data_IF_617867009789
#
_entry.id   IF_617867009789
#
_cell.length_a   1.000
_cell.length_b   1.000
_cell.length_c   1.000
_cell.angle_alpha   90.00
_cell.angle_beta   90.00
_cell.angle_gamma   90.00
#
_symmetry.space_group_name_H-M   'P 1'
#
loop_
_entity.id
_entity.type
_entity.pdbx_description
1 polymer ?
#
# COMPACT_ATOMS: atom_id res chain seq x y z
N UNK A 1 10.74 -11.37 5.12
CA UNK A 1 11.56 -9.73 4.10
C UNK A 1 10.97 -10.12 2.83
N UNK A 2 11.45 -11.72 2.10
CA UNK A 2 10.88 -12.27 0.52
C UNK A 2 9.63 -11.74 0.53
N UNK A 3 8.27 -12.14 1.11
CA UNK A 3 7.39 -11.66 0.83
C UNK A 3 6.93 -10.41 0.61
N UNK A 4 7.27 -9.24 1.52
CA UNK A 4 7.48 -7.67 1.22
C UNK A 4 8.44 -7.18 -0.14
N UNK A 5 9.48 -8.04 -0.31
CA UNK A 5 9.82 -7.57 -1.56
C UNK A 5 9.09 -8.10 -2.49
N UNK A 6 8.41 -9.09 -2.78
CA UNK A 6 7.96 -9.85 -3.96
C UNK A 6 6.76 -8.94 -3.85
N UNK A 7 5.74 -8.80 -2.74
CA UNK A 7 4.60 -7.48 -3.01
C UNK A 7 5.12 -6.27 -3.49
N UNK A 8 6.05 -5.51 -2.89
CA UNK A 8 6.54 -3.94 -3.04
C UNK A 8 6.97 -4.39 -5.23
N UNK A 9 7.63 -5.41 -5.42
CA UNK A 9 7.59 -5.42 -7.06
C UNK A 9 6.53 -5.38 -7.81
N UNK A 10 5.43 -6.52 -7.36
CA UNK A 10 4.49 -6.82 -8.05
C UNK A 10 3.12 -5.37 -8.09
N UNK A 11 3.33 -4.69 -6.54
CA UNK A 11 2.68 -3.04 -6.39
C UNK A 11 3.45 -2.40 -7.68
N UNK A 12 4.50 -2.78 -7.72
CA UNK A 12 5.23 -1.20 -8.76
C UNK A 12 4.53 -1.75 -10.14
N UNK A 13 5.38 -2.70 -10.89
CA UNK A 13 4.57 -3.15 -11.81
C UNK A 13 3.05 -3.23 -12.05
N UNK A 14 2.30 -3.50 -11.47
CA UNK A 14 0.54 -2.65 -11.05
C UNK A 14 1.03 -1.37 -11.52
N UNK A 15 1.23 -0.54 -10.62
CA UNK A 15 1.09 0.60 -10.81
C UNK A 15 1.51 1.19 -12.33
N UNK A 16 2.22 0.40 -12.21
CA UNK A 16 2.97 1.48 -14.13
C UNK A 16 1.79 0.74 -14.46
N UNK A 17 1.13 -0.35 -14.74
CA UNK A 17 -0.22 -1.10 -15.86
C UNK A 17 -0.86 -0.13 -15.79
N UNK A 18 -1.54 0.54 -14.15
CA UNK A 18 -2.55 1.15 -13.79
C UNK A 18 -2.63 2.63 -14.32
N UNK A 19 -1.33 3.21 -14.51
CA UNK A 19 -0.95 4.49 -14.58
C UNK A 19 -1.42 4.39 -15.91
N UNK A 20 -0.75 3.41 -17.03
CA UNK A 20 -0.96 4.09 -18.39
C UNK A 20 -2.29 3.78 -18.72
N UNK A 21 -3.27 3.13 -18.13
CA UNK A 21 -4.87 3.03 -18.40
C UNK A 21 -5.47 4.26 -17.85
N UNK A 22 -5.28 4.44 -16.43
CA UNK A 22 -6.02 5.71 -15.51
C UNK A 22 -5.35 6.71 -16.35
N UNK A 23 -4.52 7.16 -17.38
CA UNK A 23 -4.55 8.07 -18.40
C UNK A 23 -5.26 8.12 -19.57
N UNK A 24 -6.40 7.00 -20.10
CA UNK A 24 -6.81 6.83 -21.13
C UNK A 24 -8.55 6.57 -20.68
N UNK A 25 -8.83 6.64 -19.25
CA UNK A 25 -9.81 6.41 -18.67
C UNK A 25 -10.11 7.03 -17.68
N UNK A 26 -11.83 6.71 -16.98
CA UNK A 26 -12.18 7.15 -16.20
C UNK A 26 -11.38 6.42 -15.05
N UNK A 27 -10.29 7.43 -13.71
CA UNK A 27 -9.66 7.04 -12.57
C UNK A 27 -10.97 5.37 -11.91
N UNK A 28 -12.21 5.82 -11.55
CA UNK A 28 -13.06 4.82 -10.61
C UNK A 28 -13.26 3.70 -11.32
N UNK A 29 -13.33 3.50 -13.34
CA UNK A 29 -13.69 2.67 -13.89
C UNK A 29 -12.51 1.55 -14.03
N UNK A 30 -11.24 2.48 -13.58
CA UNK A 30 -9.69 1.77 -13.77
C UNK A 30 -9.70 0.77 -12.57
N UNK A 31 -10.20 1.86 -11.68
CA UNK A 31 -9.90 0.94 -9.92
C UNK A 31 -10.57 -0.24 -10.14
N UNK A 32 -12.43 0.00 -10.44
CA UNK A 32 -13.02 -0.76 -10.50
C UNK A 32 -12.95 -2.49 -11.12
N UNK A 33 -12.33 -2.22 -12.54
CA UNK A 33 -11.56 -3.03 -13.44
C UNK A 33 -10.59 -3.67 -12.84
N UNK A 34 -9.40 -3.39 -12.55
CA UNK A 34 -8.37 -3.85 -11.55
C UNK A 34 -8.66 -4.91 -10.57
N UNK A 35 -9.67 -4.42 -9.48
CA UNK A 35 -10.52 -5.41 -8.59
C UNK A 35 -11.12 -6.69 -9.24
N UNK A 36 -11.66 -6.06 -9.86
CA UNK A 36 -13.02 -7.21 -10.91
C UNK A 36 -12.25 -8.28 -11.47
N UNK A 37 -10.89 -7.81 -12.45
CA UNK A 37 -10.07 -8.50 -12.87
C UNK A 37 -9.41 -9.38 -11.70
N UNK A 38 -8.91 -8.96 -10.44
CA UNK A 38 -8.65 -9.78 -9.72
C UNK A 38 -9.24 -10.83 -9.35
N UNK A 39 -10.61 -10.40 -8.94
CA UNK A 39 -11.51 -11.47 -8.37
C UNK A 39 -11.55 -12.59 -9.32
N UNK A 40 -11.75 -12.23 -10.41
CA UNK A 40 -12.01 -13.07 -11.45
C UNK A 40 -10.95 -14.56 -11.58
N UNK A 41 -9.36 -13.85 -11.28
CA UNK A 41 -8.22 -14.55 -11.06
C UNK A 41 -8.10 -14.88 -9.88
N UNK A 42 -8.92 -15.21 -8.95
CA UNK A 42 -9.07 -16.15 -7.68
C UNK A 42 -10.36 -17.38 -7.82
N UNK A 43 -11.32 -16.87 -9.21
CA UNK A 43 -12.32 -17.74 -9.07
C UNK A 43 -11.64 -19.42 -9.18
N UNK A 44 -10.97 -19.58 -10.13
CA UNK A 44 -10.45 -21.11 -9.93
C UNK A 44 -9.97 -21.18 -8.91
N UNK A 45 -9.49 -20.46 -7.61
CA UNK A 45 -8.65 -21.08 -6.45
C UNK A 45 -10.23 -21.29 -5.29
N UNK A 46 -11.05 -20.65 -5.21
CA UNK A 46 -12.32 -20.58 -4.88
C UNK A 46 -13.01 -22.03 -5.56
N UNK A 47 -13.32 -22.22 -6.61
CA UNK A 47 -13.38 -23.53 -7.14
C UNK A 47 -13.19 -24.83 -6.35
N UNK A 48 -11.45 -24.73 -6.92
CA UNK A 48 -10.62 -25.82 -6.18
C UNK A 48 -10.56 -26.22 -4.82
N UNK A 49 -10.74 -24.94 -4.01
CA UNK A 49 -10.72 -25.20 -2.80
C UNK A 49 -11.97 -25.57 -1.83
N UNK A 50 -13.22 -25.07 -2.51
CA UNK A 50 -14.05 -24.66 -2.12
C UNK A 50 -14.75 -23.29 -1.26
N UNK A 51 -15.91 -23.24 -1.21
CA UNK A 51 -16.31 -21.84 -0.78
C UNK A 51 -16.44 -21.72 0.43
N UNK A 52 -16.04 -22.58 1.04
CA UNK A 52 -16.51 -23.07 2.48
C UNK A 52 -15.01 -22.65 3.11
N UNK A 53 -14.31 -22.87 2.46
CA UNK A 53 -12.33 -22.43 2.68
C UNK A 53 -12.16 -20.79 2.54
N UNK A 54 -13.07 -20.24 2.36
CA UNK A 54 -13.38 -18.37 2.19
C UNK A 54 -14.34 -18.10 2.84
N UNK A 55 -14.99 -18.79 3.63
CA UNK A 55 -15.69 -18.03 5.04
C UNK A 55 -14.97 -17.03 6.33
N UNK A 56 -15.23 -15.82 6.28
CA UNK A 56 -14.68 -15.40 6.92
C UNK A 56 -15.41 -15.50 8.62
N UNK A 57 -14.47 -15.50 9.59
CA UNK A 57 -14.73 -15.16 11.03
C UNK A 57 -15.33 -13.82 11.04
N UNK A 58 -14.52 -13.24 10.44
CA UNK A 58 -15.09 -11.44 10.93
C UNK A 58 -15.23 -10.87 9.79
N UNK A 59 -17.03 -11.27 9.02
CA UNK A 59 -17.46 -10.99 8.18
C UNK A 59 -17.65 -9.23 8.16
N UNK A 60 -17.48 -8.53 9.39
CA UNK A 60 -17.51 -6.91 9.77
C UNK A 60 -16.67 -6.38 9.25
N UNK A 61 -15.86 -6.65 9.41
CA UNK A 61 -14.14 -6.34 9.99
C UNK A 61 -13.93 -6.35 8.74
N UNK A 62 -14.08 -7.59 7.20
CA UNK A 62 -13.66 -7.73 6.33
C UNK A 62 -14.22 -6.35 4.96
N UNK A 63 -15.76 -6.32 5.56
CA UNK A 63 -16.65 -5.36 4.60
C UNK A 63 -15.67 -3.90 5.10
N UNK A 64 -15.42 -3.36 6.68
CA UNK A 64 -15.00 -2.29 7.01
C UNK A 64 -13.97 -1.76 6.29
N UNK A 65 -12.70 -2.80 6.31
CA UNK A 65 -11.23 -2.70 5.72
C UNK A 65 -11.46 -2.22 4.33
N UNK A 66 -12.40 -3.42 3.41
CA UNK A 66 -12.54 -2.58 2.18
C UNK A 66 -13.69 -1.66 1.67
N UNK A 67 -14.37 -1.15 2.70
CA UNK A 67 -14.99 0.59 2.12
C UNK A 67 -13.48 1.02 2.44
N UNK A 68 -12.95 0.84 3.84
CA UNK A 68 -11.86 2.40 4.11
C UNK A 68 -10.64 2.39 2.71
N UNK A 69 -10.16 1.07 2.32
CA UNK A 69 -9.05 0.62 1.31
C UNK A 69 -9.93 1.38 0.10
N UNK A 70 -11.39 1.42 -0.27
CA UNK A 70 -11.73 1.30 -1.33
C UNK A 70 -11.62 3.22 -1.31
N UNK A 71 -12.03 3.96 0.00
CA UNK A 71 -11.68 4.90 -0.49
C UNK A 71 -10.40 6.04 -0.39
N UNK A 72 -9.11 5.06 0.14
CA UNK A 72 -7.85 5.26 0.10
C UNK A 72 -7.71 5.27 -1.88
N UNK A 73 -8.14 4.33 -1.90
CA UNK A 73 -7.89 4.30 -4.04
C UNK A 73 -8.57 4.83 -4.69
N UNK A 74 -9.84 5.70 -4.27
CA UNK A 74 -10.19 6.92 -5.03
C UNK A 74 -9.73 7.70 -5.35
N UNK A 75 -9.12 7.88 -3.76
CA UNK A 75 -7.83 9.53 -3.67
C UNK A 75 -6.68 8.84 -4.57
N UNK A 76 -6.18 7.45 -4.46
CA UNK A 76 -4.61 7.57 -5.08
C UNK A 76 -5.20 7.18 -7.04
N UNK A 77 -6.15 6.69 -7.31
CA UNK A 77 -6.19 6.49 -8.46
C UNK A 77 -6.78 7.77 -9.17
N UNK A 78 -7.54 9.02 -8.77
CA UNK A 78 -7.58 10.24 -8.90
C UNK A 78 -6.17 10.75 -9.35
N UNK A 79 -5.16 10.39 -7.98
CA UNK A 79 -3.74 11.21 -8.34
C UNK A 79 -2.77 10.91 -9.42
N UNK A 80 -3.11 8.97 -9.40
CA UNK A 80 -2.33 8.25 -10.31
C UNK A 80 -1.89 8.79 -11.52
N UNK A 81 -3.29 9.10 -12.42
CA UNK A 81 -2.81 10.03 -13.80
C UNK A 81 -2.11 11.67 -13.92
N UNK A 82 -2.11 12.05 -12.54
CA UNK A 82 -1.60 13.65 -12.47
C UNK A 82 -0.37 13.52 -12.39
N UNK A 83 0.36 12.88 -11.34
CA UNK A 83 1.70 12.47 -10.75
C UNK A 83 2.70 11.73 -11.04
N UNK A 84 4.10 12.11 -11.19
CA UNK A 84 5.25 10.83 -11.24
C UNK A 84 5.18 9.32 -10.87
N UNK A 85 5.40 8.20 -11.12
CA UNK A 85 5.29 7.52 -10.37
C UNK A 85 6.03 7.44 -9.04
N UNK A 86 7.69 7.69 -9.35
CA UNK A 86 8.45 8.00 -8.32
C UNK A 86 7.87 9.34 -6.93
N UNK A 87 7.36 10.33 -7.27
CA UNK A 87 6.51 11.42 -6.68
C UNK A 87 5.19 10.94 -5.59
N UNK A 88 4.56 10.10 -6.14
CA UNK A 88 3.66 8.94 -6.25
C UNK A 88 4.27 8.06 -4.92
N UNK A 89 5.70 7.17 -4.90
CA UNK A 89 5.99 6.57 -4.13
C UNK A 89 6.37 7.06 -2.92
N UNK A 90 7.50 8.59 -3.61
CA UNK A 90 7.93 8.89 -1.92
C UNK A 90 7.07 9.64 -1.16
N UNK A 91 5.41 10.16 -1.25
CA UNK A 91 4.61 10.45 -0.76
C UNK A 91 3.95 9.82 -0.42
N UNK A 92 3.83 8.51 -0.69
CA UNK A 92 3.46 7.02 -0.33
C UNK A 92 4.00 6.49 1.37
N UNK A 93 4.78 6.92 1.09
CA UNK A 93 6.07 7.03 2.58
C UNK A 93 5.80 7.94 3.61
N UNK A 94 4.87 8.10 3.83
CA UNK A 94 4.28 9.00 4.71
C UNK A 94 3.47 7.45 5.16
N UNK A 95 3.02 6.54 4.89
CA UNK A 95 2.15 5.26 4.87
C UNK A 95 2.95 4.52 6.19
N UNK A 96 4.12 4.63 6.51
CA UNK A 96 4.41 4.43 7.87
C UNK A 96 4.42 4.97 8.81
N UNK A 97 4.61 6.28 8.51
CA UNK A 97 3.91 6.68 9.92
C UNK A 97 2.52 7.07 10.36
N UNK A 98 2.25 7.19 9.08
CA UNK A 98 0.56 6.84 10.37
C UNK A 98 0.31 5.28 10.58
N UNK A 99 0.99 4.36 10.35
CA UNK A 99 0.97 2.97 10.49
C UNK A 99 1.61 3.02 12.37
N UNK A 100 2.50 3.34 12.05
CA UNK A 100 3.10 3.41 13.57
C UNK A 100 2.29 4.13 14.46
N UNK A 101 2.00 5.21 13.98
CA UNK A 101 0.86 5.78 14.99
C UNK A 101 -0.18 5.56 15.42
N UNK A 102 -1.40 4.89 14.37
CA UNK A 102 -2.06 3.78 14.56
C UNK A 102 -1.81 2.33 14.92
N UNK A 103 -0.89 1.97 15.21
CA UNK A 103 -0.67 0.62 16.07
C UNK A 103 -0.43 0.91 16.99
N UNK A 104 0.09 1.91 17.64
CA UNK A 104 0.18 2.93 19.08
C UNK A 104 -1.07 2.58 19.90
N UNK A 105 -2.30 3.46 18.86
CA UNK A 105 -3.09 3.82 19.32
C UNK A 105 -4.57 2.61 19.56
N UNK A 106 -4.15 1.98 18.34
CA UNK A 106 -5.31 0.53 17.76
C UNK A 106 -4.37 -0.69 18.38
N UNK A 107 -3.50 -0.56 18.60
CA UNK A 107 -2.87 -1.89 18.66
C UNK A 107 -2.29 -2.03 20.21
N UNK A 108 -2.32 -1.35 20.96
CA UNK A 108 -1.80 -0.82 21.97
C UNK A 108 -0.22 -1.00 22.09
N UNK A 109 0.79 -0.56 20.49
CA UNK A 109 2.23 -0.97 20.68
C UNK A 109 2.78 0.50 21.12
N UNK A 110 3.84 0.10 22.37
CA UNK A 110 4.29 1.56 23.10
C UNK A 110 5.31 2.25 22.20
N UNK A 111 4.51 3.65 22.27
CA UNK A 111 5.20 4.82 21.68
C UNK A 111 6.50 5.15 22.19
N UNK A 112 7.48 5.19 21.51
CA UNK A 112 8.69 5.42 21.68
C UNK A 112 9.43 6.79 21.02
N UNK A 113 9.98 7.18 22.07
CA UNK A 113 10.30 8.74 21.75
C UNK A 113 11.00 8.50 20.29
N UNK A 114 11.87 7.46 19.77
CA UNK A 114 12.50 7.08 18.62
C UNK A 114 11.73 7.30 17.61
N UNK A 115 10.43 6.42 17.17
CA UNK A 115 9.39 6.22 16.31
C UNK A 115 8.89 7.69 16.71
N UNK A 116 8.45 8.45 16.94
CA UNK A 116 8.26 9.95 17.50
C UNK A 116 9.12 10.80 15.83
N UNK A 117 10.55 10.83 16.26
CA UNK A 117 11.63 11.51 16.08
C UNK A 117 11.77 11.15 14.55
N UNK A 118 12.27 9.53 14.20
CA UNK A 118 11.48 8.85 13.00
C UNK A 118 10.62 9.26 12.20
N UNK A 119 9.49 9.64 13.05
CA UNK A 119 7.90 10.12 12.05
C UNK A 119 8.45 11.57 11.53
N UNK A 120 8.68 12.49 12.40
CA UNK A 120 8.57 13.51 11.98
C UNK A 120 9.72 14.07 11.23
N UNK A 121 10.87 13.48 11.56
CA UNK A 121 12.21 13.37 10.14
C UNK A 121 11.14 12.71 8.46
N UNK A 122 10.96 11.47 8.75
CA UNK A 122 10.19 11.04 7.39
C UNK A 122 9.27 11.85 7.05
N UNK A 123 8.27 12.53 8.04
CA UNK A 123 7.49 13.51 7.39
C UNK A 123 8.13 14.67 6.85
N UNK A 124 8.90 15.43 7.18
CA UNK A 124 9.68 16.95 6.92
C UNK A 124 10.13 16.07 5.24
N UNK A 125 10.82 14.85 5.10
CA UNK A 125 10.96 14.54 3.99
C UNK A 125 9.86 14.55 2.82
N UNK A 126 8.49 13.91 3.25
CA UNK A 126 7.53 14.18 2.76
C UNK A 126 7.23 15.36 2.12
N UNK A 127 7.45 16.48 2.87
CA UNK A 127 7.20 18.34 2.53
C UNK A 127 8.11 18.13 1.64
N UNK A 128 9.38 18.06 1.44
CA UNK A 128 10.73 18.24 0.72
C UNK A 128 10.20 18.02 -0.71
N UNK A 129 9.11 16.99 -1.03
CA UNK A 129 8.72 16.32 -2.13
C UNK A 129 7.80 17.14 -2.78
N UNK A 130 6.68 16.55 -1.08
CA UNK A 130 4.77 17.55 -1.72
C UNK A 130 5.11 19.43 -2.06
N UNK A 131 5.99 19.98 -1.07
CA UNK A 131 5.86 21.28 -1.21
C UNK A 131 6.28 21.88 -2.53
N UNK A 132 7.26 21.82 -3.29
CA UNK A 132 7.88 22.30 -4.57
C UNK A 132 6.91 21.80 -5.66
N UNK A 133 6.52 20.13 -5.36
CA UNK A 133 5.49 19.95 -6.72
C UNK A 133 4.32 20.63 -6.83
N UNK A 134 3.79 21.30 -5.75
CA UNK A 134 2.61 21.91 -4.99
C UNK A 134 2.01 22.91 -6.61
N UNK A 135 2.92 23.98 -6.65
CA UNK A 135 3.39 24.83 -7.71
C UNK A 135 3.59 24.33 -9.23
N UNK A 136 4.39 23.02 -9.21
CA UNK A 136 5.32 22.24 -10.66
C UNK A 136 3.73 20.74 -10.78
N UNK A 137 4.67 19.44 -10.86
CA UNK A 137 4.34 18.84 -11.36
C UNK A 137 3.16 18.04 -10.44
N UNK A 138 1.65 17.78 -10.81
CA UNK A 138 0.85 16.99 -10.02
C UNK A 138 0.12 18.08 -9.37
N UNK A 139 0.59 19.36 -8.92
CA UNK A 139 -0.01 20.40 -8.10
C UNK A 139 -0.99 19.75 -7.21
N UNK A 140 -2.40 20.19 -7.14
CA UNK A 140 -3.01 19.66 -6.04
C UNK A 140 -3.20 18.27 -5.49
N UNK A 141 -3.42 17.80 -6.37
CA UNK A 141 -3.23 15.91 -6.78
C UNK A 141 -2.07 15.30 -6.02
N UNK A 142 -0.98 16.13 -5.61
CA UNK A 142 0.00 15.84 -4.15
C UNK A 142 -0.79 15.91 -2.74
N UNK A 143 -1.53 16.37 -2.71
CA UNK A 143 -2.02 17.04 -1.55
C UNK A 143 -3.42 15.59 -1.28
N UNK A 144 -4.11 15.30 -2.85
CA UNK A 144 -5.41 13.88 -2.98
C UNK A 144 -4.50 12.78 -2.58
N UNK A 145 -3.09 12.78 -3.34
CA UNK A 145 -2.10 11.38 -2.81
C UNK A 145 -1.67 11.47 -1.32
N UNK A 146 -1.16 12.65 -0.66
CA UNK A 146 -1.20 12.75 0.81
C UNK A 146 -2.39 12.55 1.70
N UNK A 147 -3.47 12.37 1.46
CA UNK A 147 -4.68 12.10 2.02
C UNK A 147 -4.88 10.73 1.75
N UNK A 148 -4.65 10.03 0.85
CA UNK A 148 -4.77 8.72 0.67
C UNK A 148 -3.81 7.77 2.05
N UNK A 149 -2.33 8.41 2.21
CA UNK A 149 -1.72 7.42 2.91
C UNK A 149 -1.96 7.46 4.18
N UNK A 150 -2.81 8.15 5.06
CA UNK A 150 -3.76 7.89 6.87
C UNK A 150 -4.60 7.17 6.46
N UNK A 151 -5.76 6.73 5.38
CA UNK A 151 -6.53 5.84 4.75
C UNK A 151 -6.09 4.91 4.63
N UNK A 152 -4.93 4.36 3.16
CA UNK A 152 -4.32 3.09 3.37
C UNK A 152 -4.07 2.70 5.06
N UNK A 153 -3.24 3.25 5.73
CA UNK A 153 -2.77 2.94 6.75
C UNK A 153 -3.43 2.21 7.81
N UNK A 154 -5.05 3.55 8.03
CA UNK A 154 -5.87 2.55 8.56
C UNK A 154 -6.81 1.02 7.99
N UNK A 155 -6.46 1.12 6.91
CA UNK A 155 -6.86 -0.24 6.25
C UNK A 155 -5.65 -1.18 6.48
N UNK A 156 -4.72 -0.99 6.40
CA UNK A 156 -3.09 -1.83 6.87
C UNK A 156 -3.33 -2.55 8.40
N UNK A 157 -3.59 -1.72 9.52
CA UNK A 157 -3.67 -1.94 10.42
C UNK A 157 -4.71 -2.81 10.70
N UNK A 158 -5.90 -2.61 10.19
CA UNK A 158 -7.49 -3.50 9.97
C UNK A 158 -6.99 -4.83 9.55
N UNK A 159 -6.08 -4.50 8.44
CA UNK A 159 -5.38 -6.30 7.84
C UNK A 159 -5.08 -6.79 8.57
N UNK A 160 -4.10 -6.20 9.39
CA UNK A 160 -3.10 -6.65 10.78
C UNK A 160 -3.63 -7.40 11.90
N UNK A 161 -5.03 -6.70 12.46
CA UNK A 161 -5.89 -7.12 13.26
C UNK A 161 -6.44 -8.73 12.71
N UNK A 162 -6.79 -8.21 11.46
CA UNK A 162 -7.58 -9.53 10.52
C UNK A 162 -6.89 -10.72 10.38
N UNK A 163 -5.50 -10.37 10.13
CA UNK A 163 -4.40 -11.89 10.23
C UNK A 163 -4.24 -12.38 11.68
N UNK A 164 -4.73 -11.94 12.62
CA UNK A 164 -5.54 -12.65 14.21
C UNK A 164 -6.04 -13.93 14.39
N UNK A 165 -7.13 -13.78 13.17
CA UNK A 165 -8.62 -15.08 13.14
C UNK A 165 -8.01 -15.27 11.84
N UNK A 166 -7.86 -15.19 10.72
CA UNK A 166 -8.16 -15.03 8.99
C UNK A 166 -6.85 -15.42 8.80
N UNK A 167 -7.14 -16.36 7.56
CA UNK A 167 -6.04 -16.74 6.88
C UNK A 167 -5.29 -15.37 5.52
N UNK A 168 -4.31 -15.11 5.29
CA UNK A 168 -4.24 -14.14 4.02
C UNK A 168 -5.07 -14.15 3.27
N UNK A 169 -5.30 -15.81 2.54
CA UNK A 169 -6.34 -15.78 1.18
C UNK A 169 -7.38 -15.36 1.11
N UNK A 170 -8.16 -15.50 2.45
CA UNK A 170 -9.28 -15.31 2.72
C UNK A 170 -9.55 -13.16 3.02
N UNK A 171 -8.94 -13.20 3.72
CA UNK A 171 -8.46 -11.59 3.60
C UNK A 171 -8.42 -10.89 1.99
N UNK A 172 -7.39 -11.63 1.00
CA UNK A 172 -7.16 -10.65 0.22
C UNK A 172 -8.87 -11.29 -0.96
N UNK A 173 -9.53 -12.31 -0.78
CA UNK A 173 -10.43 -12.54 -1.03
C UNK A 173 -11.44 -11.94 -1.23
N UNK A 174 -11.73 -11.34 0.10
CA UNK A 174 -13.12 -10.49 1.06
C UNK A 174 -12.51 -9.34 0.10
N UNK A 175 -11.29 -8.55 0.47
CA UNK A 175 -10.87 -7.02 -0.45
C UNK A 175 -11.20 -7.13 -1.34
N UNK A 176 -11.04 -7.98 -2.06
CA UNK A 176 -11.38 -7.74 -3.97
C UNK A 176 -12.82 -7.89 -4.18
N UNK A 177 -13.47 -8.57 -3.55
CA UNK A 177 -14.80 -8.82 -3.48
C UNK A 177 -15.73 -7.30 -2.99
N UNK A 178 -14.91 -7.30 -1.78
CA UNK A 178 -15.46 -5.58 -1.32
C UNK A 178 -15.14 -4.23 -1.95
N UNK A 179 -14.00 -4.33 -2.54
CA UNK A 179 -13.27 -2.94 -2.94
C UNK A 179 -13.78 -2.81 -4.28
N UNK A 180 -14.19 -4.39 -5.72
CA UNK A 180 -15.17 -4.67 -6.56
C UNK A 180 -16.90 -4.14 -6.02
N UNK A 181 -17.47 -3.99 -5.37
CA UNK A 181 -18.63 -4.15 -5.07
C UNK A 181 -18.99 -2.42 -4.57
N UNK A 182 -17.61 -2.10 -3.95
CA UNK A 182 -17.59 -0.41 -3.44
C UNK A 182 -17.20 0.80 -4.74
N UNK A 183 -16.48 -0.05 -5.41
CA UNK A 183 -16.35 1.17 -6.50
C UNK A 183 -17.47 0.87 -7.66
N UNK A 184 -17.98 -0.46 -7.94
CA UNK A 184 -18.84 0.06 -8.67
C UNK A 184 -20.04 0.92 -9.12
N UNK A 185 -20.91 1.44 -8.28
CA UNK A 185 -21.49 2.58 -8.19
C UNK A 185 -20.64 3.79 -9.13
N UNK A 186 -19.46 4.35 -8.72
CA UNK A 186 -18.79 5.31 -9.18
C UNK A 186 -17.76 4.66 -11.09
N UNK A 187 -17.28 3.98 -11.03
CA UNK A 187 -17.55 3.25 -11.73
C UNK A 187 -18.84 3.13 -13.57
N UNK A 188 -19.35 3.15 -12.83
CA UNK A 188 -20.91 3.31 -13.88
C UNK A 188 -21.34 4.74 -14.03
N UNK A 189 -20.96 5.65 -13.47
CA UNK A 189 -20.85 7.20 -13.58
C UNK A 189 -20.85 7.76 -15.03
N UNK A 190 -19.39 7.21 -15.48
CA UNK A 190 -18.59 7.30 -16.43
C UNK A 190 -18.23 6.22 -17.31
N UNK A 191 -19.00 4.81 -17.56
CA UNK A 191 -18.35 4.00 -17.92
C UNK A 191 -18.20 4.24 -19.42
N UNK A 192 -17.01 3.56 -20.18
CA UNK A 192 -16.50 3.44 -21.05
C UNK A 192 -16.00 2.06 -21.38
N UNK A 193 -16.81 1.47 -22.22
CA UNK A 193 -16.91 -0.28 -22.70
C UNK A 193 -14.85 -0.70 -22.68
N UNK A 194 -14.72 -1.54 -21.69
CA UNK A 194 -12.88 -1.65 -22.02
C UNK A 194 -12.39 -2.09 -23.65
N UNK A 195 -11.53 -1.92 -24.03
CA UNK A 195 -10.88 -2.27 -25.31
C UNK A 195 -10.63 -3.38 -25.00
N UNK A 196 -10.11 -4.68 -25.71
CA UNK A 196 -9.92 -6.00 -25.49
C UNK A 196 -8.51 -5.78 -25.05
N UNK A 197 -8.02 -4.86 -25.54
CA UNK A 197 -6.03 -4.42 -25.26
C UNK A 197 -6.07 -3.98 -23.55
N UNK A 198 -7.43 -3.57 -23.17
CA UNK A 198 -7.43 -2.82 -22.15
C UNK A 198 -7.90 -4.04 -20.68
N UNK A 199 -8.64 -4.78 -21.34
CA UNK A 199 -9.20 -5.79 -20.72
C UNK A 199 -7.74 -7.12 -20.37
N UNK A 200 -6.79 -7.32 -21.26
CA UNK A 200 -5.86 -8.05 -20.69
C UNK A 200 -4.94 -6.99 -20.31
N UNK A 201 -5.21 -5.70 -19.96
CA UNK A 201 -3.79 -4.83 -18.83
C UNK A 201 -4.52 -5.11 -17.76
N UNK A 202 -5.74 -5.02 -17.82
CA UNK A 202 -6.54 -5.10 -15.92
C UNK A 202 -6.38 -6.24 -15.49
N UNK A 203 -6.29 -8.06 -16.18
CA UNK A 203 -6.55 -9.03 -15.82
C UNK A 203 -4.74 -9.02 -15.66
N UNK A 204 -3.31 -8.41 -15.93
CA UNK A 204 -2.08 -8.60 -15.33
C UNK A 204 -2.51 -7.49 -14.02
N UNK A 205 -2.45 -6.38 -14.17
CA UNK A 205 -2.58 -5.94 -13.01
C UNK A 205 -3.52 -6.33 -12.05
N UNK A 206 -5.04 -7.19 -11.99
CA UNK A 206 -5.52 -7.92 -11.02
C UNK A 206 -4.68 -8.80 -10.59
N UNK A 207 -4.42 -9.63 -11.32
CA UNK A 207 -3.11 -10.49 -11.14
C UNK A 207 -2.07 -10.33 -10.13
N UNK A 208 -0.77 -9.18 -10.78
CA UNK A 208 -0.11 -8.66 -9.82
C UNK A 208 -0.40 -8.06 -8.16
N UNK A 209 -1.80 -7.15 -8.68
CA UNK A 209 -2.58 -7.09 -7.29
C UNK A 209 -2.39 -7.96 -6.42
N UNK A 210 -3.15 -9.15 -6.83
CA UNK A 210 -3.99 -10.08 -5.98
C UNK A 210 -2.19 -10.87 -5.67
N UNK A 211 -1.22 -11.11 -6.50
CA UNK A 211 0.31 -11.30 -5.77
C UNK A 211 0.58 -10.08 -4.54
N UNK A 212 0.83 -8.88 -4.92
CA UNK A 212 1.22 -8.28 -4.50
C UNK A 212 0.44 -7.93 -3.04
N UNK A 213 -1.04 -8.15 -2.75
CA UNK A 213 -1.80 -7.89 -1.36
C UNK A 213 -1.56 -9.36 -1.04
N UNK A 214 -1.77 -10.26 -1.31
CA UNK A 214 -1.54 -11.73 -0.58
C UNK A 214 -0.01 -11.48 0.11
N UNK A 215 1.16 -11.13 -0.51
CA UNK A 215 2.49 -11.47 0.09
C UNK A 215 2.70 -10.26 1.07
N UNK A 216 1.76 -9.15 0.30
CA UNK A 216 2.56 -8.12 1.96
C UNK A 216 1.11 -8.42 3.21
N UNK A 217 -0.08 -9.27 3.16
CA UNK A 217 -1.11 -10.02 4.34
C UNK A 217 -0.35 -11.17 4.94
N UNK A 218 0.55 -11.62 3.87
CA UNK A 218 1.35 -12.65 4.61
C UNK A 218 2.62 -12.63 5.23
N UNK A 219 3.03 -11.29 4.60
CA UNK A 219 4.03 -10.56 5.82
C UNK A 219 3.67 -10.19 6.87
N UNK A 220 2.24 -9.99 7.01
CA UNK A 220 1.79 -8.91 7.86
C UNK A 220 1.28 -10.26 9.18
N UNK A 221 1.33 -11.23 8.41
CA UNK A 221 0.52 -12.46 9.60
C UNK A 221 1.92 -13.11 9.91
N UNK A 222 3.11 -12.94 9.65
CA UNK A 222 4.40 -13.65 10.12
C UNK A 222 5.49 -12.91 10.86
N UNK A 223 5.07 -11.49 10.93
CA UNK A 223 5.99 -10.33 11.29
C UNK A 223 5.31 -9.48 12.10
N UNK A 224 5.82 -8.10 12.74
CA UNK A 224 5.67 -6.71 12.96
C UNK A 224 5.03 -6.15 12.06
N UNK A 225 3.96 -5.54 11.83
CA UNK A 225 4.03 -4.61 10.83
C UNK A 225 4.91 -3.28 10.53
N UNK A 226 5.46 -2.98 12.06
CA UNK A 226 6.62 -1.97 11.87
C UNK A 226 7.79 -2.33 11.18
N UNK A 227 8.30 -3.90 11.29
CA UNK A 227 9.32 -4.47 10.75
C UNK A 227 9.49 -4.53 9.67
N UNK A 228 7.77 -4.23 8.56
CA UNK A 228 8.21 -4.74 7.31
C UNK A 228 8.42 -3.39 6.34
N UNK A 229 8.27 -2.34 7.27
CA UNK A 229 7.94 -1.02 6.53
C UNK A 229 9.71 -1.03 5.99
N UNK A 230 10.82 -0.93 6.21
CA UNK A 230 11.95 -1.16 6.23
C UNK A 230 12.64 -1.12 4.50
N UNK A 231 11.30 -2.26 4.52
CA UNK A 231 11.65 -2.88 2.96
C UNK A 231 11.11 -2.25 1.57
N UNK A 232 10.20 -1.30 2.21
CA UNK A 232 9.21 -0.45 1.18
C UNK A 232 10.62 0.86 0.47
N UNK A 233 11.67 0.69 0.97
CA UNK A 233 12.18 1.44 -0.05
C UNK A 233 12.60 1.15 -1.48
N UNK A 234 12.85 -0.42 -1.27
CA UNK A 234 12.88 -0.70 -2.85
C UNK A 234 11.69 -0.39 -4.09
N UNK A 235 10.36 -0.19 -2.92
CA UNK A 235 9.91 0.66 -4.18
C UNK A 235 9.95 1.70 -4.93
N UNK A 236 10.37 2.72 -4.04
CA UNK A 236 11.10 4.02 -4.70
C UNK A 236 11.63 3.68 -6.24
N UNK A 237 13.21 2.63 -5.34
CA UNK A 237 13.98 2.57 -6.71
C UNK A 237 13.33 1.89 -7.59
N UNK A 238 12.25 0.80 -7.94
CA UNK A 238 11.50 0.28 -8.68
C UNK A 238 10.10 1.26 -9.36
N UNK A 239 9.46 2.22 -8.86
CA UNK A 239 9.07 2.73 -9.30
C UNK A 239 9.87 4.54 -10.30
N UNK A 240 11.08 4.73 -9.59
CA UNK A 240 12.02 5.67 -10.41
C UNK A 240 12.16 4.77 -11.72
N UNK A 241 12.59 3.77 -12.03
CA UNK A 241 12.77 2.95 -12.70
C UNK A 241 11.60 2.83 -14.13
N UNK A 242 10.42 2.31 -13.73
CA UNK A 242 9.86 1.73 -14.20
C UNK A 242 8.66 3.55 -14.80
N UNK A 243 8.76 4.29 -13.66
CA UNK A 243 8.49 5.48 -14.44
C UNK A 243 9.50 6.24 -16.05
N UNK A 244 10.54 6.37 -15.31
CA UNK A 244 11.54 6.77 -16.70
C UNK A 244 11.47 5.96 -18.00
N UNK A 245 11.34 4.27 -17.68
CA UNK A 245 11.77 3.99 -19.19
C UNK A 245 10.15 3.78 -19.57
N UNK A 246 8.91 3.83 -19.05
CA UNK A 246 7.49 3.55 -19.48
C UNK A 246 7.12 5.01 -19.60
N UNK A 247 7.54 6.22 -19.00
CA UNK A 247 6.75 7.22 -19.31
C UNK A 247 7.60 8.15 -19.19
N UNK A 248 9.20 7.88 -19.52
CA UNK A 248 10.02 9.67 -19.47
C UNK A 248 9.88 10.38 -17.98
N UNK A 249 9.36 9.73 -16.99
CA UNK A 249 9.43 10.67 -16.24
C UNK A 249 10.52 10.55 -15.04
N UNK A 250 11.39 12.15 -15.09
CA UNK A 250 12.93 11.87 -14.39
C UNK A 250 12.36 12.14 -12.82
N UNK A 251 12.54 11.75 -11.77
CA UNK A 251 12.51 12.06 -10.59
C UNK A 251 13.01 13.54 -10.36
N UNK A 252 11.92 14.66 -9.55
CA UNK A 252 12.95 15.64 -9.34
C UNK A 252 14.12 15.36 -8.21
N UNK A 253 14.91 16.58 -7.98
CA UNK A 253 15.70 16.65 -7.14
C UNK A 253 14.95 17.08 -6.20
N UNK A 254 13.96 17.10 -5.58
CA UNK A 254 13.22 17.41 -4.49
C UNK A 254 12.71 15.83 -4.37
N UNK A 255 12.62 15.05 -5.12
CA UNK A 255 12.66 13.50 -5.02
C UNK A 255 13.21 13.53 -4.32
N UNK A 256 14.65 12.83 -5.03
CA UNK A 256 15.51 12.54 -4.55
C UNK A 256 16.15 12.77 -3.26
N UNK A 257 15.70 14.04 -2.78
CA UNK A 257 16.35 14.86 -1.40
C UNK A 257 15.49 14.47 -0.77
N UNK A 258 13.91 14.40 -0.79
CA UNK A 258 13.06 13.86 0.60
C UNK A 258 13.14 12.55 0.03
N UNK A 259 13.63 12.00 -0.36
CA UNK A 259 13.63 9.89 -0.50
C UNK A 259 14.91 10.06 0.23
N UNK A 260 15.97 10.74 0.16
CA UNK A 260 17.00 10.03 1.21
C UNK A 260 16.44 10.50 1.82
N UNK A 261 15.99 11.31 2.95
CA UNK A 261 15.70 11.83 3.81
C UNK A 261 14.56 11.02 4.37
N UNK A 262 13.54 10.38 4.19
CA UNK A 262 12.83 9.46 4.32
C UNK A 262 13.67 7.85 4.24
N UNK A 263 14.30 7.48 3.67
CA UNK A 263 14.98 6.66 4.17
C UNK A 263 16.15 6.50 4.90
N UNK A 264 17.06 7.56 5.54
CA UNK A 264 17.87 7.67 6.12
C UNK A 264 17.49 7.66 7.90
N UNK A 265 15.93 8.16 7.70
CA UNK A 265 14.99 8.22 8.93
C UNK A 265 14.79 6.43 9.04
N UNK A 266 14.66 5.83 7.98
CA UNK A 266 13.48 4.63 8.23
C UNK A 266 14.99 3.64 8.42
N UNK A 267 16.13 3.68 7.63
CA UNK A 267 17.18 2.83 7.80
C UNK A 267 17.63 2.91 10.06
N UNK A 268 17.52 4.23 10.36
CA UNK A 268 17.62 4.89 11.67
C UNK A 268 16.90 4.23 12.29
N UNK A 269 15.50 3.94 12.56
CA UNK A 269 14.93 3.93 13.60
C UNK A 269 14.81 1.63 12.95
N UNK A 270 14.88 1.19 12.23
CA UNK A 270 15.10 -0.14 11.81
C UNK A 270 16.34 -1.09 12.37
N UNK A 271 17.21 -0.07 12.06
CA UNK A 271 18.48 -0.17 13.12
C UNK A 271 18.40 -0.18 14.51
N UNK A 272 17.64 0.90 15.67
CA UNK A 272 18.09 0.74 16.50
C UNK A 272 16.80 -0.41 16.96
N UNK A 273 15.56 -0.54 16.36
CA UNK A 273 14.68 -1.80 16.77
C UNK A 273 15.36 -3.34 17.06
N UNK A 274 16.58 -3.48 15.49
CA UNK A 274 16.93 -4.40 15.64
C UNK A 274 17.86 -4.73 16.95
N UNK A 275 18.77 -3.67 17.20
CA UNK A 275 19.55 -3.92 18.31
C UNK A 275 19.44 -4.00 19.59
N UNK A 276 17.57 -4.17 19.61
CA UNK A 276 17.42 -4.27 20.85
C UNK A 276 16.61 -5.55 21.02
N UNK A 277 16.42 -5.99 19.88
CA UNK A 277 15.88 -7.48 20.10
C UNK A 277 16.91 -8.66 20.62
N UNK A 278 18.32 -7.87 20.14
CA UNK A 278 19.60 -8.75 20.39
C UNK A 278 19.68 -8.35 21.58
N UNK A 279 19.21 -7.71 22.43
CA UNK A 279 19.79 -7.39 24.10
C UNK A 279 19.42 -8.24 25.10
N UNK A 280 19.97 -9.25 25.83
CA UNK A 280 19.90 -10.11 26.56
C UNK A 280 18.21 -10.05 27.68
N UNK A 281 17.53 -10.31 27.91
CA UNK A 281 16.69 -10.15 29.02
C UNK A 281 17.31 -10.17 30.38
N UNK A 282 17.41 -9.14 30.81
CA UNK A 282 17.74 -9.04 32.35
C UNK A 282 17.30 -10.36 33.10
N UNK A 283 18.20 -11.36 33.53
CA UNK A 283 17.96 -12.16 34.31
C UNK A 283 17.65 -11.47 35.87
N UNK A 284 16.27 -12.09 36.24
CA UNK A 284 15.98 -11.82 37.74
C UNK A 284 16.54 -12.46 38.38
N UNK A 285 17.49 -11.94 39.10
CA UNK A 285 18.04 -12.48 40.01
C UNK A 285 17.44 -12.81 41.79
N UNK A 286 16.13 -13.07 41.69
CA UNK A 286 15.38 -12.33 42.75
C UNK A 286 15.06 -14.34 43.19
N UNK A 287 15.26 -15.31 42.67
CA UNK A 287 15.78 -16.68 43.22
C UNK A 287 17.00 -17.01 43.98
N UNK A 288 17.26 -16.58 44.99
CA UNK A 288 17.90 -16.82 45.51
C UNK A 288 17.57 -17.01 47.39
#
# INVERSE_FOLDING_TARGET
MAWMALGGLAFSLLNTIARSFAMQMDPFEAQFLRYFCGLLIMLPLLWHQGLGAYVPVDMKGQFWRGGVHTVGLMLWFVALPQIPLADMTAIGFTGPIFIMLGAAWFLGEPMRKDRWIAAAIGFAGVLVVVVPNLSGTGGWYNLVMLASSPVFAASFLMTKHLTRTEKPGVIVMWQSISVTLFSLPLALINWQAPTLWQWGGFMVAGLLGTIGHYSLTKAFSVADISATQSLRFLDLVWASLLGWLVFGDFPSQWTWLGAAVILVSTVWIARREGRRKEAPTPVNSSET
#
